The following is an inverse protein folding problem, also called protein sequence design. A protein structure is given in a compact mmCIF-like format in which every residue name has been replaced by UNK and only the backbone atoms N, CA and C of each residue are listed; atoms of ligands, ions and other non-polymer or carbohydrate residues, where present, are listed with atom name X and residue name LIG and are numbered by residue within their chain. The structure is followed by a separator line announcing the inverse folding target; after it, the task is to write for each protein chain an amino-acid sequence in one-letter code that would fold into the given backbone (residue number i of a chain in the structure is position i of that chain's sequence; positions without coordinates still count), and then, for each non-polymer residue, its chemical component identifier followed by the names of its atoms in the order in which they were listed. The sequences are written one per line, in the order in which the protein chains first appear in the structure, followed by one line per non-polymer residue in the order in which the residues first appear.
data_IF_306779880741
#
_entry.id   IF_306779880741
#
_cell.length_a   1.000
_cell.length_b   1.000
_cell.length_c   1.000
_cell.angle_alpha   90.00
_cell.angle_beta   90.00
_cell.angle_gamma   90.00
#
_symmetry.space_group_name_H-M   'P 1'
#
loop_
_entity.id
_entity.type
_entity.pdbx_description
1 polymer ?
#
# COMPACT_ATOMS: atom_id res chain seq x y z
N UNK A 1 0.46 -2.31 -17.67
CA UNK A 1 0.48 -2.91 -16.78
C UNK A 1 1.83 -3.11 -16.62
N UNK A 2 2.66 -3.16 -17.39
CA UNK A 2 4.02 -3.19 -17.80
C UNK A 2 4.67 -2.08 -16.17
N UNK A 3 4.19 -0.93 -16.12
CA UNK A 3 4.20 0.45 -15.65
C UNK A 3 3.79 0.11 -13.91
N UNK A 4 3.20 -0.75 -14.03
CA UNK A 4 2.65 -0.93 -12.90
C UNK A 4 3.34 -2.11 -11.97
N UNK A 5 4.00 -3.01 -12.89
CA UNK A 5 4.86 -4.10 -12.06
C UNK A 5 5.99 -3.00 -11.73
N UNK A 6 6.15 -2.35 -12.67
CA UNK A 6 7.96 -1.36 -12.60
C UNK A 6 7.58 -0.78 -10.95
N UNK A 7 6.64 -0.18 -11.26
CA UNK A 7 6.24 0.74 -9.70
C UNK A 7 6.30 0.12 -8.45
N UNK A 8 5.46 -1.04 -8.32
CA UNK A 8 5.76 -2.24 -7.70
C UNK A 8 7.05 -2.45 -7.05
N UNK A 9 7.64 -2.83 -8.18
CA UNK A 9 9.11 -3.46 -8.17
C UNK A 9 9.49 -2.55 -7.29
N UNK A 10 9.78 -0.97 -7.56
CA UNK A 10 10.36 0.36 -7.05
C UNK A 10 9.79 0.48 -5.85
N UNK A 11 9.04 0.60 -5.43
CA UNK A 11 8.34 0.46 -4.20
C UNK A 11 8.92 -0.25 -3.27
N UNK A 12 8.41 -1.98 -3.35
CA UNK A 12 9.07 -3.04 -3.07
C UNK A 12 10.27 -3.04 -2.37
N UNK A 13 11.26 -2.67 -3.53
CA UNK A 13 12.95 -2.61 -2.80
C UNK A 13 13.09 -1.40 -2.25
N UNK A 14 12.46 0.19 -2.36
CA UNK A 14 12.81 1.10 -1.69
C UNK A 14 12.31 1.30 -0.25
N UNK A 15 10.71 0.67 0.18
CA UNK A 15 9.94 0.47 1.22
C UNK A 15 10.53 -0.17 2.11
N UNK A 16 10.97 -1.82 1.62
CA UNK A 16 11.33 -2.39 2.36
C UNK A 16 13.16 -2.45 3.01
N UNK A 17 13.95 -1.65 2.26
CA UNK A 17 15.11 -1.39 2.85
C UNK A 17 14.72 -0.20 4.06
N UNK A 18 13.66 1.25 3.38
CA UNK A 18 13.71 1.64 4.77
C UNK A 18 12.90 1.33 5.89
N UNK A 19 11.86 0.44 5.48
CA UNK A 19 11.18 -0.19 6.60
C UNK A 19 12.66 -1.15 7.69
N UNK A 20 13.36 -1.76 6.96
CA UNK A 20 14.43 -2.27 7.85
C UNK A 20 15.32 -1.21 8.64
N UNK A 21 15.86 -0.23 7.90
CA UNK A 21 16.13 0.67 8.88
C UNK A 21 15.68 1.16 9.70
N UNK A 22 14.35 1.51 9.94
CA UNK A 22 13.20 2.10 10.77
C UNK A 22 13.07 1.20 11.80
N UNK A 23 12.67 -0.10 11.73
CA UNK A 23 12.24 -1.01 12.81
C UNK A 23 13.43 -1.37 13.67
N UNK A 24 14.94 -1.13 13.62
CA UNK A 24 15.95 -0.94 14.68
C UNK A 24 16.18 0.54 15.24
N UNK A 25 15.33 1.48 15.06
CA UNK A 25 15.10 2.71 15.92
C UNK A 25 14.18 3.09 15.84
N UNK A 26 12.49 2.14 15.78
CA UNK A 26 12.02 2.51 16.18
C UNK A 26 11.06 2.93 17.88
N UNK A 27 10.50 3.96 17.59
CA UNK A 27 10.12 4.62 19.69
C UNK A 27 9.20 3.89 19.69
N UNK A 28 8.38 4.21 20.67
CA UNK A 28 7.14 3.54 21.02
C UNK A 28 5.98 4.76 20.25
N UNK A 29 6.50 5.94 20.55
CA UNK A 29 5.37 7.18 19.86
C UNK A 29 5.41 6.65 18.27
N UNK A 30 6.26 6.47 17.79
CA UNK A 30 6.28 6.43 16.16
C UNK A 30 5.53 4.86 15.81
N UNK A 31 5.69 3.94 16.78
CA UNK A 31 4.76 3.21 16.18
C UNK A 31 3.23 3.31 16.75
N UNK A 32 2.90 3.94 18.07
CA UNK A 32 1.19 4.44 18.28
C UNK A 32 1.22 5.50 16.89
N UNK A 33 1.87 5.74 16.59
CA UNK A 33 1.40 6.74 15.27
C UNK A 33 1.20 6.01 14.29
N UNK A 34 2.26 5.08 13.50
CA UNK A 34 1.72 4.33 12.97
C UNK A 34 0.23 3.18 13.03
N UNK A 35 0.32 2.61 14.05
CA UNK A 35 -0.79 1.74 15.10
C UNK A 35 -2.22 2.18 14.94
N UNK A 36 -2.01 4.14 14.97
CA UNK A 36 -3.03 5.24 14.94
C UNK A 36 -4.21 5.21 13.39
N UNK A 37 -2.99 5.25 12.02
CA UNK A 37 -3.34 5.70 11.10
C UNK A 37 -3.92 3.92 10.21
N UNK A 38 -3.49 2.91 10.95
CA UNK A 38 -3.93 1.55 10.94
C UNK A 38 -5.19 1.35 11.47
N UNK A 39 -5.17 1.77 12.83
CA UNK A 39 -7.03 2.41 13.07
C UNK A 39 -7.89 2.88 12.41
N UNK A 40 -7.65 3.98 12.21
CA UNK A 40 -8.28 5.01 11.15
C UNK A 40 -8.60 4.31 9.79
N UNK A 41 -7.74 2.92 9.37
CA UNK A 41 -8.00 2.57 7.75
C UNK A 41 -8.83 1.42 8.26
N UNK A 42 -8.65 0.61 9.54
CA UNK A 42 -9.80 -0.15 10.02
C UNK A 42 -11.51 0.37 10.19
N UNK A 43 -11.32 1.44 10.83
CA UNK A 43 -12.85 2.07 10.82
C UNK A 43 -13.40 2.74 9.89
N UNK A 44 -12.27 3.48 8.51
CA UNK A 44 -12.88 3.89 7.18
C UNK A 44 -13.08 2.27 6.49
N UNK A 45 -12.75 1.53 6.36
CA UNK A 45 -13.24 -0.04 5.96
C UNK A 45 -14.48 -0.53 6.49
N UNK A 46 -14.91 -0.19 7.89
CA UNK A 46 -15.64 -0.18 8.16
C UNK A 46 -17.26 -0.07 7.55
N UNK A 47 -16.71 1.12 6.71
CA UNK A 47 -17.91 2.16 6.48
C UNK A 47 -18.38 1.83 4.76
N UNK A 48 -16.90 1.43 3.89
CA UNK A 48 -17.12 1.02 3.01
C UNK A 48 -17.83 0.28 2.39
N UNK A 49 -18.88 -0.68 3.26
CA UNK A 49 -20.14 -1.30 2.74
C UNK A 49 -20.82 -0.86 2.10
N UNK A 50 -21.28 0.10 1.04
CA UNK A 50 -21.44 0.72 0.55
C UNK A 50 -21.11 1.25 -0.59
N UNK A 51 -20.91 0.77 -2.09
CA UNK A 51 -20.26 1.42 -3.13
C UNK A 51 -20.48 2.22 -3.83
N UNK A 52 -21.47 3.03 -3.01
CA UNK A 52 -21.89 4.67 -4.15
C UNK A 52 -21.13 5.33 -2.74
N UNK A 53 -21.08 5.14 -1.48
CA UNK A 53 -20.68 6.21 -0.41
C UNK A 53 -19.17 6.13 -0.03
N UNK A 54 -18.20 5.30 -0.57
CA UNK A 54 -17.07 5.07 -0.41
C UNK A 54 -15.96 6.14 -0.78
N UNK A 55 -15.35 6.93 0.04
CA UNK A 55 -14.55 7.88 -0.53
C UNK A 55 -12.86 6.73 -0.74
N UNK A 56 -13.38 6.25 -1.77
CA UNK A 56 -11.52 5.75 -2.08
C UNK A 56 -10.49 6.36 -2.21
N UNK A 57 -10.46 7.65 -2.17
CA UNK A 57 -9.48 8.88 -2.09
C UNK A 57 -8.67 8.61 -0.57
N UNK A 58 -10.31 9.28 0.06
CA UNK A 58 -9.42 9.10 1.57
C UNK A 58 -8.95 7.78 2.10
N UNK A 59 -9.83 7.01 1.52
CA UNK A 59 -8.60 5.65 1.78
C UNK A 59 -7.12 5.39 1.45
N UNK A 60 -7.08 5.28 0.24
CA UNK A 60 -5.62 5.57 -0.36
C UNK A 60 -4.32 6.50 0.23
N UNK A 61 -5.11 8.01 0.64
CA UNK A 61 -4.37 8.43 1.24
C UNK A 61 -3.99 8.46 2.59
N UNK A 62 -4.90 7.75 3.29
CA UNK A 62 -4.43 7.33 4.37
C UNK A 62 -3.72 6.34 4.57
N UNK A 63 -3.64 5.01 3.89
CA UNK A 63 -2.46 3.98 3.51
C UNK A 63 -1.17 4.20 3.40
N UNK A 64 -1.51 5.62 2.54
CA UNK A 64 0.18 6.22 2.02
C UNK A 64 0.50 7.32 3.38
N UNK A 65 -0.04 7.88 3.64
CA UNK A 65 0.07 8.31 4.89
C UNK A 65 0.83 7.73 6.23
N UNK A 66 0.37 6.30 6.14
CA UNK A 66 1.07 5.30 7.25
C UNK A 66 2.38 5.08 7.00
N UNK A 67 2.41 4.54 5.37
CA UNK A 67 3.62 4.42 5.15
C UNK A 67 4.58 5.57 4.71
N UNK A 68 4.27 6.75 5.16
CA UNK A 68 5.07 7.94 4.85
C UNK A 68 5.44 8.14 6.42
N UNK A 69 5.60 7.19 7.59
CA UNK A 69 5.94 7.99 8.91
C UNK A 69 7.46 6.93 9.10
N UNK A 70 7.39 6.09 8.57
CA UNK A 70 9.07 5.42 8.73
C UNK A 70 10.26 5.86 7.36
N UNK A 71 9.64 6.61 6.33
CA UNK A 71 10.30 7.39 5.90
C UNK A 71 10.91 8.65 6.26
N UNK A 72 9.65 9.60 7.02
CA UNK A 72 9.79 10.74 7.55
C UNK A 72 10.81 10.45 8.61
N UNK A 73 10.43 9.09 9.40
CA UNK A 73 11.41 8.92 10.45
C UNK A 73 12.79 8.68 10.16
N UNK A 74 13.09 8.42 8.99
CA UNK A 74 14.24 7.79 8.45
C UNK A 74 14.78 9.39 7.42
N UNK A 75 14.35 10.32 7.12
CA UNK A 75 14.79 11.64 7.04
C UNK A 75 14.95 10.89 5.17
N UNK A 76 13.87 10.68 4.53
CA UNK A 76 13.89 9.95 3.41
C UNK A 76 12.54 10.26 2.53
N UNK A 77 12.00 11.46 3.01
CA UNK A 77 11.22 12.59 2.67
C UNK A 77 11.18 12.72 0.97
N UNK A 78 12.25 12.86 0.65
CA UNK A 78 12.06 13.33 -0.53
C UNK A 78 12.22 12.18 -1.54
N UNK A 79 12.74 10.54 -1.04
CA UNK A 79 12.49 9.58 -1.93
C UNK A 79 11.49 9.02 -2.12
N UNK A 80 9.94 9.35 -0.52
CA UNK A 80 9.10 9.04 -0.71
C UNK A 80 8.00 10.03 -1.44
N UNK A 81 8.23 11.39 -1.88
CA UNK A 81 7.77 11.98 -2.78
C UNK A 81 8.30 11.51 -4.17
N UNK A 82 9.38 11.02 -4.75
CA UNK A 82 9.06 10.84 -5.90
C UNK A 82 8.87 9.16 -5.88
N UNK A 83 8.71 8.07 -4.96
CA UNK A 83 8.42 6.78 -5.41
C UNK A 83 6.55 7.21 -5.32
N UNK A 84 6.00 8.65 -4.54
CA UNK A 84 4.54 8.35 -4.52
C UNK A 84 4.52 9.62 -5.72
N UNK A 85 4.72 10.13 -6.15
CA UNK A 85 4.16 10.86 -7.60
C UNK A 85 3.00 10.28 -8.39
N UNK A 86 1.95 11.21 -8.62
CA UNK A 86 1.01 10.36 -9.17
C UNK A 86 1.30 10.08 -10.46
N UNK A 87 0.78 8.45 -10.90
CA UNK A 87 1.17 7.80 -11.43
C UNK A 87 -0.13 7.18 -12.49
N UNK A 88 -0.71 7.76 -13.48
CA UNK A 88 -2.18 7.92 -14.27
C UNK A 88 -2.66 6.17 -14.10
N UNK A 89 -1.91 5.39 -14.75
CA UNK A 89 -2.07 4.27 -14.30
C UNK A 89 -1.72 3.15 -13.42
N UNK A 90 -0.85 3.70 -12.33
CA UNK A 90 -0.77 3.49 -11.08
C UNK A 90 -2.16 3.56 -10.49
N UNK A 91 -2.34 4.95 -10.43
CA UNK A 91 -3.72 5.31 -9.64
C UNK A 91 -4.89 4.52 -10.15
N UNK A 92 -4.81 4.85 -11.50
CA UNK A 92 -6.06 3.81 -11.87
C UNK A 92 -5.94 2.20 -11.54
N UNK A 93 -5.37 1.79 -11.29
CA UNK A 93 -4.90 0.27 -11.19
C UNK A 93 -5.47 0.08 -9.39
N UNK A 94 -4.82 1.46 -8.76
CA UNK A 94 -4.97 0.99 -7.18
C UNK A 94 -6.39 0.94 -6.79
N UNK A 95 -7.26 1.95 -7.73
CA UNK A 95 -8.52 2.25 -7.69
C UNK A 95 -9.15 0.94 -7.66
N UNK A 96 -9.08 0.26 -8.99
CA UNK A 96 -9.79 -0.88 -9.43
C UNK A 96 -9.75 -2.07 -8.45
N UNK A 97 -8.92 -2.12 -8.53
CA UNK A 97 -7.85 -3.23 -7.16
C UNK A 97 -8.44 -3.13 -5.84
N UNK A 98 -9.23 -2.02 -5.55
CA UNK A 98 -10.22 -1.68 -4.10
C UNK A 98 -11.24 -1.97 -4.12
N UNK A 99 -11.73 -1.29 -5.62
CA UNK A 99 -13.46 -1.06 -5.94
C UNK A 99 -14.04 -2.37 -6.31
N UNK A 100 -13.18 -2.90 -7.02
CA UNK A 100 -13.65 -4.50 -7.73
C UNK A 100 -13.13 -5.97 -7.31
N UNK A 101 -11.85 -5.51 -6.60
CA UNK A 101 -11.66 -7.15 -6.13
C UNK A 101 -11.74 -7.26 -4.91
N UNK A 102 -12.72 -6.04 -4.09
CA UNK A 102 -12.85 -6.42 -2.79
C UNK A 102 -11.69 -6.08 -1.84
N UNK A 103 -10.80 -5.82 -1.73
CA UNK A 103 -9.04 -6.47 -1.67
C UNK A 103 -9.22 -5.74 -0.08
N UNK A 104 -10.23 -5.12 0.47
CA UNK A 104 -9.82 -3.93 1.85
C UNK A 104 -9.45 -4.84 3.25
N UNK A 105 -10.11 -5.99 2.91
CA UNK A 105 -9.53 -6.95 4.02
C UNK A 105 -8.01 -7.63 4.47
N UNK A 106 -8.11 -7.60 2.81
CA UNK A 106 -6.17 -8.34 2.46
C UNK A 106 -5.49 -7.33 2.80
N UNK A 107 -5.93 -5.75 2.43
CA UNK A 107 -4.96 -4.62 2.73
C UNK A 107 -4.82 -4.57 3.85
N UNK A 108 -6.10 -4.53 4.52
CA UNK A 108 -5.95 -4.59 6.50
C UNK A 108 -4.78 -5.74 6.83
N UNK A 109 -5.33 -7.15 6.83
CA UNK A 109 -4.61 -8.08 7.54
C UNK A 109 -3.07 -7.93 7.17
N UNK A 110 -2.43 -7.33 5.35
CA UNK A 110 -1.14 -6.60 4.79
C UNK A 110 -0.70 -5.83 6.28
N UNK A 111 -1.25 -4.70 6.47
CA UNK A 111 -1.13 -4.07 7.38
C UNK A 111 -0.66 -4.38 8.62
N UNK A 112 -1.89 -4.84 9.52
CA UNK A 112 -2.08 -5.75 10.68
C UNK A 112 -0.06 -6.40 10.86
N UNK A 113 0.31 -7.10 9.77
CA UNK A 113 1.11 -8.07 10.01
C UNK A 113 2.59 -6.97 9.74
N UNK A 114 2.41 -5.29 8.98
CA UNK A 114 3.25 -5.06 8.86
C UNK A 114 3.30 -4.29 10.64
N UNK A 115 2.43 -3.70 10.93
CA UNK A 115 2.61 -3.84 12.40
C UNK A 115 2.98 -4.67 13.23
N UNK A 116 3.24 -5.83 12.90
CA UNK A 116 3.50 -7.02 13.78
C UNK A 116 5.36 -6.94 13.68
N UNK A 117 5.82 -6.95 12.08
CA UNK A 117 6.58 -7.04 11.90
C UNK A 117 7.41 -5.82 12.56
N UNK A 118 7.09 -4.34 12.84
CA UNK A 118 7.91 -3.39 13.19
C UNK A 118 7.96 -3.41 15.16
N UNK A 119 6.82 -4.49 15.61
CA UNK A 119 6.78 -4.63 16.94
C UNK A 119 7.94 -5.45 17.24
N UNK A 120 8.22 -6.44 16.57
CA UNK A 120 8.96 -7.89 16.80
C UNK A 120 10.20 -7.94 16.35
N UNK A 121 10.57 -6.94 15.55
CA UNK A 121 11.78 -6.29 14.94
C UNK A 121 12.35 -7.61 14.12
N UNK A 122 11.43 -7.56 13.29
CA UNK A 122 11.10 -9.42 12.50
C UNK A 122 11.60 -8.94 11.31
N UNK A 123 13.06 -8.93 10.89
CA UNK A 123 13.88 -8.18 9.88
C UNK A 123 13.48 -9.11 8.42
N UNK A 124 13.54 -10.25 9.07
CA UNK A 124 13.30 -10.94 7.36
C UNK A 124 12.22 -11.02 6.88
N UNK A 125 11.08 -10.92 7.86
CA UNK A 125 9.85 -10.72 6.98
C UNK A 125 9.47 -9.50 6.16
N UNK A 126 10.32 -8.67 6.65
CA UNK A 126 9.75 -7.16 5.90
C UNK A 126 10.00 -7.31 4.22
N UNK A 127 10.59 -7.99 3.53
CA UNK A 127 10.59 -8.05 2.19
C UNK A 127 9.28 -8.65 1.23
N UNK A 128 9.00 -10.12 2.22
CA UNK A 128 8.32 -10.67 1.72
C UNK A 128 6.89 -9.91 1.98
N UNK A 129 7.12 -9.61 2.71
CA UNK A 129 5.23 -9.03 3.47
C UNK A 129 5.16 -7.80 2.77
N UNK A 130 6.19 -6.73 2.21
CA UNK A 130 6.35 -5.46 1.56
C UNK A 130 6.08 -5.92 0.35
N UNK A 131 6.48 -7.03 -0.03
CA UNK A 131 6.34 -7.50 -1.65
C UNK A 131 4.69 -7.97 -2.20
N UNK A 132 4.13 -8.95 -0.73
CA UNK A 132 3.15 -9.21 -0.85
C UNK A 132 1.81 -8.52 -0.78
N UNK A 133 2.64 -7.11 0.05
CA UNK A 133 1.09 -5.92 -0.41
C UNK A 133 1.04 -5.34 -1.19
N UNK A 134 2.65 -4.67 -2.20
CA UNK A 134 2.32 -3.84 -2.84
C UNK A 134 1.65 -5.01 -4.62
N UNK A 135 2.55 -6.12 -4.71
CA UNK A 135 2.04 -6.70 -5.23
C UNK A 135 0.54 -7.38 -5.44
N UNK A 136 -0.04 -7.41 -4.23
CA UNK A 136 -1.30 -8.03 -3.83
C UNK A 136 -2.10 -7.63 -5.30
N UNK A 137 -2.87 -6.45 -5.62
CA UNK A 137 -3.20 -5.54 -6.21
C UNK A 137 -3.17 -6.87 -7.86
N UNK A 138 -1.95 -7.00 -8.80
CA UNK A 138 -1.81 -7.90 -9.39
C UNK A 138 -1.89 -9.22 -9.15
N UNK A 139 -1.66 -9.82 -8.22
CA UNK A 139 -2.16 -11.16 -7.92
C UNK A 139 -3.34 -11.27 -7.93
N UNK A 140 -4.14 -10.58 -7.40
CA UNK A 140 -6.03 -10.51 -6.95
C UNK A 140 -6.44 -10.48 -8.52
N UNK A 141 -6.20 -9.95 -8.89
CA UNK A 141 -6.27 -9.18 -10.45
C UNK A 141 -6.54 -10.23 -11.45
N UNK A 142 -5.03 -10.71 -11.72
CA UNK A 142 -4.69 -11.40 -12.32
C UNK A 142 -4.99 -11.56 -13.96
N UNK A 143 -5.37 -13.12 -14.03
CA UNK A 143 -5.94 -12.88 -15.57
C UNK A 143 -6.95 -11.94 -16.34
N UNK A 144 -7.96 -11.37 -15.07
CA UNK A 144 -9.13 -10.47 -15.27
C UNK A 144 -8.51 -9.11 -15.78
N UNK A 145 -7.43 -8.58 -15.43
CA UNK A 145 -7.01 -7.70 -16.11
C UNK A 145 -6.25 -7.40 -17.81
N UNK A 146 -6.48 -8.98 -18.30
CA UNK A 146 -6.41 -8.98 -19.41
C UNK A 146 -8.17 -9.10 -20.16
N UNK A 147 -8.99 -9.25 -19.69
CA UNK A 147 -10.16 -9.20 -19.90
C UNK A 147 -10.56 -7.99 -20.67
N UNK A 148 -11.51 -8.22 -21.34
CA UNK A 148 -11.94 -7.13 -22.61
C UNK A 148 -12.60 -5.86 -21.77
N UNK A 149 -13.36 -6.21 -20.93
CA UNK A 149 -13.77 -5.30 -20.49
C UNK A 149 -13.02 -4.08 -19.96
N UNK A 150 -11.56 -4.89 -19.30
CA UNK A 150 -9.93 -3.76 -18.76
C UNK A 150 -9.26 -3.18 -19.75
N UNK A 151 -9.21 -3.75 -21.11
CA UNK A 151 -8.39 -3.01 -22.14
C UNK A 151 -8.64 -2.04 -22.24
N UNK A 152 -9.97 -1.07 -21.88
CA UNK A 152 -9.85 0.48 -22.22
C UNK A 152 -9.44 1.19 -21.40
N UNK A 153 -9.40 0.45 -20.11
CA UNK A 153 -8.40 1.38 -18.93
C UNK A 153 -6.82 1.37 -18.90
N UNK A 154 -6.43 0.12 -19.73
CA UNK A 154 -4.72 0.05 -20.21
C UNK A 154 -4.28 -0.51 -21.71
N UNK A 155 -5.15 0.18 -22.28
CA UNK A 155 -4.84 0.55 -23.35
C UNK A 155 -4.94 1.89 -24.16
N UNK A 156 -4.02 2.70 -23.52
CA UNK A 156 -3.74 4.08 -23.75
C UNK A 156 -2.61 4.55 -24.49
N UNK A 157 -2.09 3.35 -25.38
CA UNK A 157 -1.02 3.60 -25.85
C UNK A 157 -1.18 3.41 -27.62
#
# INVERSE_FOLDING_TARGET
LDIVDQIAYQRTAVESMVLRDFIQVCSPKEYIEIKHKYDLLEEMAQTMTDPENVDINAFLMLDLEMHAIWFCSMNKWYIWQNLTKPQPDYSRFTRLDVVRANNVPDVLSEHREILRVIREKDVDAIEPLIRRHLYGGLRRMGTQLYAEKYKSYFTGI
#
